data_IF_573670288991
#
_entry.id   IF_573670288991
#
_cell.length_a   1.000
_cell.length_b   1.000
_cell.length_c   1.000
_cell.angle_alpha   90.00
_cell.angle_beta   90.00
_cell.angle_gamma   90.00
#
_symmetry.space_group_name_H-M   'P 1'
#
loop_
_entity.id
_entity.type
_entity.pdbx_description
1 polymer ?
#
# COMPACT_ATOMS: atom_id res chain seq x y z
N UNK A 1 -26.39 -1.71 13.72
CA UNK A 1 -25.44 -2.42 13.69
C UNK A 1 -23.98 -1.16 13.49
N UNK A 2 -23.12 -0.83 15.15
CA UNK A 2 -22.38 -0.06 14.83
C UNK A 2 -21.05 0.51 13.86
N UNK A 3 -20.70 0.69 12.75
CA UNK A 3 -19.56 0.92 12.17
C UNK A 3 -18.27 0.54 12.98
N UNK A 4 -17.66 -0.01 12.10
CA UNK A 4 -16.19 -0.06 12.93
C UNK A 4 -15.02 0.62 11.85
N UNK A 5 -13.77 1.36 12.29
CA UNK A 5 -12.86 1.84 11.79
C UNK A 5 -11.96 0.93 11.70
N UNK A 6 -11.07 0.71 10.41
CA UNK A 6 -9.87 -0.08 10.61
C UNK A 6 -9.37 1.13 9.96
N UNK A 7 -8.08 2.36 10.13
CA UNK A 7 -7.14 2.98 10.03
C UNK A 7 -5.87 2.73 10.41
N UNK A 8 -4.67 3.01 9.22
CA UNK A 8 -3.21 2.96 9.74
C UNK A 8 -2.88 3.94 8.85
N UNK A 9 -1.80 4.60 9.92
CA UNK A 9 -0.62 5.46 9.21
C UNK A 9 0.37 4.92 9.11
N UNK A 10 1.49 5.34 7.85
CA UNK A 10 2.68 4.64 8.05
C UNK A 10 3.29 6.01 7.69
N UNK A 11 4.91 6.28 8.19
CA UNK A 11 5.86 6.82 7.62
C UNK A 11 7.21 6.07 8.14
N UNK A 12 8.05 5.99 6.90
CA UNK A 12 8.94 5.15 6.28
C UNK A 12 9.69 5.25 5.19
N UNK A 13 10.49 4.23 5.43
CA UNK A 13 11.11 4.54 3.49
C UNK A 13 10.67 3.48 2.75
N UNK A 14 10.89 3.99 1.30
CA UNK A 14 10.38 2.70 0.41
C UNK A 14 11.72 2.06 0.24
N UNK A 15 11.28 0.49 0.30
CA UNK A 15 12.62 -0.30 0.17
C UNK A 15 13.11 -0.88 -1.04
N UNK A 16 12.43 -1.09 -2.28
CA UNK A 16 12.44 -1.15 -3.02
C UNK A 16 11.85 -0.47 -4.68
N UNK A 17 12.24 0.11 -5.94
CA UNK A 17 11.51 0.68 -6.81
C UNK A 17 9.98 -0.29 -7.03
N UNK A 18 8.66 0.52 -6.67
CA UNK A 18 7.50 0.69 -7.11
C UNK A 18 7.40 -0.90 -8.10
N UNK A 19 6.56 -1.87 -7.79
CA UNK A 19 5.97 -2.81 -8.66
C UNK A 19 4.53 -2.28 -9.10
N UNK A 20 4.74 -2.54 -10.76
CA UNK A 20 3.80 -1.72 -11.21
C UNK A 20 3.19 -3.11 -12.24
N UNK A 21 1.91 -3.68 -11.84
CA UNK A 21 1.09 -4.54 -12.86
C UNK A 21 0.02 -3.87 -13.33
N UNK A 22 -0.93 -4.31 -14.30
CA UNK A 22 -2.56 -4.02 -14.69
C UNK A 22 -2.91 -5.44 -14.35
N UNK A 23 -4.62 -4.76 -13.76
CA UNK A 23 -5.12 -5.98 -13.01
C UNK A 23 -6.42 -6.46 -14.87
N UNK A 24 -7.06 -7.34 -15.05
CA UNK A 24 -7.46 -7.80 -15.88
C UNK A 24 -8.26 -6.92 -16.42
N UNK A 25 -8.96 -5.84 -15.69
CA UNK A 25 -10.17 -4.97 -16.29
C UNK A 25 -9.05 -3.40 -16.43
N UNK A 26 -7.59 -3.87 -16.94
CA UNK A 26 -7.11 -2.29 -17.06
C UNK A 26 -6.13 -1.26 -16.16
N UNK A 27 -6.83 -1.76 -15.33
CA UNK A 27 -6.29 -1.05 -14.33
C UNK A 27 -5.20 -1.00 -13.62
N UNK A 28 -4.51 0.12 -13.52
CA UNK A 28 -2.76 -0.08 -13.06
C UNK A 28 -2.68 0.12 -11.21
N UNK A 29 -1.83 -0.81 -10.97
CA UNK A 29 -1.73 -1.10 -9.63
C UNK A 29 -0.59 -1.21 -9.64
N UNK A 30 -0.47 -0.08 -8.17
CA UNK A 30 1.19 -0.33 -7.60
C UNK A 30 1.36 -0.57 -6.40
N UNK A 31 2.65 -1.85 -6.09
CA UNK A 31 3.10 -2.33 -4.95
C UNK A 31 3.93 -1.51 -4.44
N UNK A 32 4.06 -1.41 -3.08
CA UNK A 32 4.50 -0.71 -2.22
C UNK A 32 5.11 -1.27 -1.36
N UNK A 33 6.75 -1.34 -0.68
CA UNK A 33 7.37 -1.93 0.64
C UNK A 33 7.66 -0.77 1.51
N UNK A 34 7.25 -0.90 2.82
CA UNK A 34 7.64 0.20 3.45
C UNK A 34 8.34 0.10 4.70
N UNK A 35 9.71 0.42 4.74
CA UNK A 35 10.47 0.28 6.11
C UNK A 35 10.23 1.40 7.22
N UNK A 36 9.82 0.60 8.22
CA UNK A 36 9.51 1.57 9.46
C UNK A 36 10.64 1.05 10.43
N UNK A 37 10.98 1.96 11.46
CA UNK A 37 11.47 1.44 12.80
C UNK A 37 11.08 1.93 14.01
N UNK A 38 11.16 1.33 15.10
CA UNK A 38 10.66 1.65 16.38
C UNK A 38 11.15 3.10 16.83
#
# INVERSE_FOLDING_TARGET
MAGSVNKVILIGNVGKDPEIRQSADGRKIVNLTIATSD
#
